data_IF_355448974095
#
_entry.id   IF_355448974095
#
_cell.length_a   1.000
_cell.length_b   1.000
_cell.length_c   1.000
_cell.angle_alpha   90.00
_cell.angle_beta   90.00
_cell.angle_gamma   90.00
#
_symmetry.space_group_name_H-M   'P 1'
#
loop_
_entity.id
_entity.type
_entity.pdbx_description
1 polymer ?
#
# COMPACT_ATOMS: atom_id res chain seq x y z
N UNK A 1 -22.81 10.29 40.01
CA UNK A 1 -22.61 11.52 38.79
C UNK A 1 -21.43 11.59 38.32
N UNK A 2 -20.08 11.70 39.60
CA UNK A 2 -18.64 11.86 39.53
C UNK A 2 -17.62 10.27 39.06
N UNK A 3 -18.32 9.41 38.84
CA UNK A 3 -17.51 8.40 38.35
C UNK A 3 -17.70 8.45 36.72
N UNK A 4 -18.73 8.60 36.12
CA UNK A 4 -18.94 8.85 34.38
C UNK A 4 -17.81 10.03 33.93
N UNK A 5 -18.02 10.97 34.53
CA UNK A 5 -16.85 12.15 34.37
C UNK A 5 -15.25 11.86 34.41
N UNK A 6 -15.44 11.26 35.39
CA UNK A 6 -13.66 10.62 35.53
C UNK A 6 -13.39 9.59 33.87
N UNK A 7 -14.58 9.01 33.29
CA UNK A 7 -14.33 7.91 32.82
C UNK A 7 -13.83 8.59 31.28
N UNK A 8 -14.93 9.76 30.98
CA UNK A 8 -14.78 10.68 29.74
C UNK A 8 -13.86 11.09 29.87
N UNK A 9 -13.14 11.93 31.07
CA UNK A 9 -11.83 12.70 31.33
C UNK A 9 -10.90 11.62 30.71
N UNK A 10 -10.31 10.53 30.78
CA UNK A 10 -9.62 9.43 30.58
C UNK A 10 -9.71 9.11 29.33
N UNK A 11 -10.75 8.82 28.48
CA UNK A 11 -10.74 8.44 27.34
C UNK A 11 -10.34 9.97 26.67
N UNK A 12 -10.78 11.29 27.14
CA UNK A 12 -10.15 12.40 25.98
C UNK A 12 -8.56 12.29 26.06
N UNK A 13 -7.98 11.72 27.22
CA UNK A 13 -6.61 11.91 27.25
C UNK A 13 -6.40 10.79 26.08
N UNK A 14 -6.61 9.83 26.17
CA UNK A 14 -6.08 8.53 25.18
C UNK A 14 -6.60 9.20 23.68
N UNK A 15 -7.73 9.50 23.96
CA UNK A 15 -7.85 10.42 22.09
C UNK A 15 -7.16 11.56 21.41
N UNK A 16 -6.28 12.36 22.91
CA UNK A 16 -5.02 13.25 22.14
C UNK A 16 -4.04 12.73 22.28
N UNK A 17 -3.61 11.67 23.06
CA UNK A 17 -2.54 10.87 22.62
C UNK A 17 -2.17 10.40 21.36
N UNK A 18 -3.46 9.08 21.06
CA UNK A 18 -3.41 9.02 19.49
C UNK A 18 -3.74 9.60 18.60
N UNK A 19 -4.16 10.98 18.62
CA UNK A 19 -4.04 11.70 17.53
C UNK A 19 -2.84 12.21 17.34
N UNK A 20 -1.85 12.84 18.67
CA UNK A 20 -0.78 13.14 18.66
C UNK A 20 0.45 12.17 18.25
N UNK A 21 0.14 11.07 18.64
CA UNK A 21 0.78 9.63 17.84
C UNK A 21 0.50 9.25 16.35
N UNK A 22 -0.67 10.00 15.79
CA UNK A 22 -1.01 9.99 14.46
C UNK A 22 -0.27 10.85 13.94
N UNK A 23 -0.26 11.73 14.02
CA UNK A 23 0.30 13.23 13.55
C UNK A 23 1.62 13.18 13.53
N UNK A 24 2.59 12.67 14.48
CA UNK A 24 3.86 11.76 14.59
C UNK A 24 3.89 11.17 13.30
N UNK A 25 3.40 10.00 13.15
CA UNK A 25 3.90 9.00 12.44
C UNK A 25 3.21 9.67 10.77
N UNK A 26 2.46 10.73 10.77
CA UNK A 26 2.35 11.23 9.39
C UNK A 26 3.65 11.83 9.15
N UNK A 27 3.93 13.12 9.88
CA UNK A 27 5.58 13.38 9.71
C UNK A 27 6.29 12.80 9.36
N UNK A 28 6.57 11.55 9.74
CA UNK A 28 7.88 10.34 9.71
C UNK A 28 7.31 10.06 8.65
N UNK A 29 6.49 9.74 8.40
CA UNK A 29 6.34 9.07 6.71
C UNK A 29 6.76 10.05 5.84
N UNK A 30 6.18 11.38 6.21
CA UNK A 30 6.27 12.33 5.01
C UNK A 30 7.96 12.50 4.64
N UNK A 31 8.69 12.62 6.11
CA UNK A 31 9.85 12.92 5.90
C UNK A 31 10.77 11.95 5.07
N UNK A 32 9.84 10.14 5.58
CA UNK A 32 10.70 9.51 4.87
C UNK A 32 10.33 9.19 3.16
N UNK A 33 8.74 9.69 3.01
CA UNK A 33 8.85 9.21 1.20
C UNK A 33 9.12 10.91 0.59
N UNK A 34 9.80 12.05 1.41
CA UNK A 34 10.57 12.70 0.46
C UNK A 34 11.96 12.34 0.05
N UNK A 35 12.34 11.36 0.72
CA UNK A 35 13.70 10.05 0.72
C UNK A 35 13.13 9.85 -0.31
N UNK A 36 12.30 9.28 -0.49
CA UNK A 36 11.82 8.36 -1.56
C UNK A 36 11.43 8.64 -3.21
N UNK A 37 10.87 9.69 -3.34
CA UNK A 37 10.56 10.65 -4.42
C UNK A 37 11.65 10.74 -5.07
N UNK A 38 13.04 11.18 -4.43
CA UNK A 38 14.11 11.05 -5.26
C UNK A 38 14.81 9.58 -5.65
N UNK A 39 14.51 8.66 -5.53
CA UNK A 39 14.97 7.77 -5.99
C UNK A 39 13.99 7.40 -7.63
N UNK A 40 14.58 7.66 -7.88
CA UNK A 40 14.23 7.81 -10.10
C UNK A 40 14.31 5.91 -9.79
N UNK A 41 13.41 5.06 -9.34
CA UNK A 41 13.56 3.89 -9.36
C UNK A 41 11.92 3.70 -10.83
N UNK A 42 12.72 3.59 -11.52
CA UNK A 42 12.60 3.14 -13.11
C UNK A 42 12.60 4.13 -14.21
N UNK A 43 14.24 4.30 -14.58
CA UNK A 43 13.87 4.90 -15.86
C UNK A 43 13.26 3.58 -16.99
N UNK A 44 12.25 4.03 -17.83
CA UNK A 44 10.83 3.64 -17.77
C UNK A 44 11.92 2.39 -19.41
N UNK A 45 11.91 1.14 -19.35
CA UNK A 45 12.98 0.52 -19.99
C UNK A 45 12.45 0.84 -21.90
N UNK A 46 12.89 1.80 -22.24
CA UNK A 46 13.02 1.62 -23.82
C UNK A 46 13.16 0.54 -24.63
N UNK A 47 12.18 -0.47 -24.22
CA UNK A 47 12.26 -1.98 -24.78
C UNK A 47 10.54 -2.18 -24.63
N UNK A 48 10.38 -2.15 -26.65
CA UNK A 48 9.56 -2.66 -27.52
C UNK A 48 8.68 -3.44 -26.71
N UNK A 49 7.68 -2.84 -26.08
CA UNK A 49 6.28 -3.61 -25.47
C UNK A 49 6.20 -4.90 -26.43
N UNK A 50 6.86 -6.13 -26.02
CA UNK A 50 6.58 -7.42 -26.60
C UNK A 50 5.03 -7.52 -26.97
N UNK A 51 4.40 -7.08 -28.06
CA UNK A 51 3.09 -7.05 -28.73
C UNK A 51 2.90 -8.67 -28.69
N UNK A 52 2.31 -9.23 -27.91
CA UNK A 52 1.75 -10.80 -27.93
C UNK A 52 0.41 -10.89 -28.43
N UNK A 53 1.06 -11.56 -28.92
CA UNK A 53 0.35 -11.97 -30.82
C UNK A 53 -0.76 -12.47 -30.49
N UNK A 54 -1.68 -11.35 -30.82
CA UNK A 54 -3.44 -11.46 -31.25
C UNK A 54 -3.70 -12.80 -31.79
N UNK A 55 -3.38 -13.95 -31.69
CA UNK A 55 -3.57 -15.11 -32.63
C UNK A 55 -3.92 -16.26 -31.57
N UNK A 56 -4.86 -15.95 -32.08
CA UNK A 56 -6.33 -17.15 -31.37
C UNK A 56 -7.31 -17.54 -30.22
N UNK A 57 -7.95 -17.63 -30.58
CA UNK A 57 -9.80 -18.15 -29.49
C UNK A 57 -9.30 -19.60 -28.80
N UNK A 58 -7.74 -19.40 -28.06
CA UNK A 58 -7.56 -20.94 -28.18
C UNK A 58 -6.65 -20.83 -26.65
N UNK A 59 -8.10 -21.07 -25.68
CA UNK A 59 -7.96 -21.92 -24.60
C UNK A 59 -7.45 -20.96 -23.41
N UNK A 60 -8.24 -19.87 -22.50
CA UNK A 60 -8.01 -19.56 -21.71
C UNK A 60 -7.53 -20.60 -20.64
N UNK A 61 -7.81 -21.66 -20.83
CA UNK A 61 -7.84 -22.50 -19.31
C UNK A 61 -6.37 -23.33 -19.80
N UNK A 62 -6.28 -23.06 -21.29
CA UNK A 62 -4.45 -23.64 -21.19
C UNK A 62 -3.34 -22.63 -20.73
N UNK A 63 -4.19 -21.11 -20.16
CA UNK A 63 -3.39 -20.15 -19.73
C UNK A 63 -3.33 -20.43 -17.80
N UNK A 64 -4.48 -21.02 -17.68
CA UNK A 64 -4.36 -21.62 -15.92
C UNK A 64 -3.98 -22.89 -16.03
N UNK A 65 -3.84 -23.79 -16.81
CA UNK A 65 -2.90 -24.99 -16.61
C UNK A 65 -1.47 -24.83 -16.59
N UNK A 66 -1.01 -23.73 -17.65
CA UNK A 66 0.32 -23.24 -17.41
C UNK A 66 0.66 -22.49 -15.75
N UNK A 67 0.09 -22.09 -15.25
CA UNK A 67 0.21 -21.38 -14.27
C UNK A 67 0.39 -22.06 -12.77
N UNK A 68 -0.56 -23.15 -13.15
CA UNK A 68 -0.70 -23.98 -11.77
C UNK A 68 0.69 -24.97 -12.25
N UNK A 69 1.17 -25.64 -13.45
CA UNK A 69 2.50 -26.13 -13.37
C UNK A 69 3.55 -25.57 -13.65
N UNK A 70 3.82 -24.16 -13.93
CA UNK A 70 5.32 -23.33 -13.23
C UNK A 70 5.16 -22.45 -12.28
N UNK A 71 4.11 -22.97 -11.22
CA UNK A 71 4.08 -22.07 -9.75
C UNK A 71 4.45 -20.97 -9.10
N UNK A 72 4.16 -19.86 -10.10
CA UNK A 72 3.53 -18.39 -10.02
C UNK A 72 2.62 -17.63 -9.36
#
# INVERSE_FOLDING_TARGET
>A
MKKRASIVFNVIKIAILFITCTILFYFAIQWIHSEYENMHRYDRPEGSMLKVDNHQKDGALNQLVRFYQNGE
#
